data_IF_070987687834
#
_entry.id   IF_070987687834
#
_cell.length_a   1.000
_cell.length_b   1.000
_cell.length_c   1.000
_cell.angle_alpha   90.00
_cell.angle_beta   90.00
_cell.angle_gamma   90.00
#
_symmetry.space_group_name_H-M   'P 1'
#
loop_
_entity.id
_entity.type
_entity.pdbx_description
1 polymer ?
#
# COMPACT_ATOMS: atom_id res chain seq x y z
N UNK A 1 -82.69 -23.51 15.25
CA UNK A 1 -81.08 -23.34 15.91
C UNK A 1 -79.97 -23.75 14.63
N UNK A 2 -79.43 -22.73 14.18
CA UNK A 2 -78.63 -22.60 12.94
C UNK A 2 -77.02 -22.62 13.51
N UNK A 3 -76.39 -23.68 13.93
CA UNK A 3 -74.51 -23.43 14.47
C UNK A 3 -74.22 -23.00 13.16
N UNK A 4 -73.72 -21.97 13.14
CA UNK A 4 -72.56 -21.62 12.06
C UNK A 4 -70.99 -22.08 12.63
N UNK A 5 -70.49 -22.95 11.74
CA UNK A 5 -69.21 -23.51 11.99
C UNK A 5 -68.35 -22.10 11.25
N UNK A 6 -67.23 -21.28 12.22
CA UNK A 6 -65.87 -20.61 10.94
C UNK A 6 -65.31 -21.46 10.70
N UNK A 7 -64.22 -21.38 10.41
CA UNK A 7 -63.32 -21.98 9.42
C UNK A 7 -62.49 -21.10 10.52
N UNK A 8 -61.14 -21.78 10.73
CA UNK A 8 -60.18 -21.25 11.46
C UNK A 8 -58.89 -21.43 9.92
N UNK A 9 -58.27 -20.08 9.33
CA UNK A 9 -57.41 -20.43 8.71
C UNK A 9 -56.18 -20.00 9.21
N UNK A 10 -55.38 -21.18 9.53
CA UNK A 10 -54.20 -21.43 10.21
C UNK A 10 -53.41 -20.64 9.10
N UNK A 11 -52.72 -19.56 8.60
CA UNK A 11 -51.43 -18.69 7.67
C UNK A 11 -50.25 -19.30 8.34
N UNK A 12 -49.39 -20.01 7.65
CA UNK A 12 -48.52 -20.97 7.95
C UNK A 12 -47.43 -19.67 7.26
N UNK A 13 -46.69 -18.37 7.97
CA UNK A 13 -45.83 -18.19 7.31
C UNK A 13 -44.59 -18.21 7.42
N UNK A 14 -44.17 -18.88 6.26
CA UNK A 14 -43.09 -19.54 5.97
C UNK A 14 -41.74 -18.48 5.79
N UNK A 15 -41.10 -18.33 6.66
CA UNK A 15 -40.22 -17.55 6.88
C UNK A 15 -39.22 -18.30 6.19
N UNK A 16 -38.74 -18.15 5.10
CA UNK A 16 -37.72 -18.11 3.73
C UNK A 16 -36.59 -17.13 4.84
N UNK A 17 -35.60 -18.39 5.59
CA UNK A 17 -34.55 -18.36 6.28
C UNK A 17 -33.13 -17.98 4.47
N UNK A 18 -33.15 -17.04 4.07
CA UNK A 18 -32.21 -17.25 3.35
C UNK A 18 -30.92 -17.25 3.56
N UNK A 19 -30.29 -18.65 4.19
CA UNK A 19 -29.29 -19.48 3.98
C UNK A 19 -28.11 -18.54 2.91
N UNK A 20 -27.49 -17.72 3.87
CA UNK A 20 -26.33 -17.26 2.71
C UNK A 20 -24.95 -18.22 2.82
N UNK A 21 -25.36 -19.61 1.67
CA UNK A 21 -23.95 -19.79 1.62
C UNK A 21 -22.38 -19.15 1.85
N UNK A 22 -22.02 -19.44 2.91
CA UNK A 22 -20.67 -18.46 2.29
C UNK A 22 -20.02 -19.40 1.51
N UNK A 23 -19.67 -18.95 0.26
CA UNK A 23 -19.00 -19.48 -0.61
C UNK A 23 -17.85 -19.29 -0.14
N UNK A 24 -17.59 -20.86 -0.09
CA UNK A 24 -15.87 -21.06 0.05
C UNK A 24 -14.92 -20.29 -0.60
N UNK A 25 -14.41 -19.42 -0.75
CA UNK A 25 -13.93 -18.88 -1.91
C UNK A 25 -12.80 -19.70 -2.64
N UNK A 26 -12.83 -19.96 -3.93
CA UNK A 26 -11.71 -21.11 -4.58
C UNK A 26 -10.59 -20.33 -4.48
N UNK A 27 -9.97 -18.88 -3.52
CA UNK A 27 -8.81 -18.25 -3.96
C UNK A 27 -8.08 -18.45 -2.75
N UNK A 28 -6.66 -18.84 -2.25
CA UNK A 28 -5.77 -19.37 -1.27
C UNK A 28 -4.63 -18.98 -1.95
N UNK A 29 -3.71 -18.02 -1.07
CA UNK A 29 -2.65 -17.94 -0.88
C UNK A 29 -1.16 -18.45 -0.52
N UNK A 30 -0.59 -19.39 -0.83
CA UNK A 30 0.59 -20.10 -0.05
C UNK A 30 1.53 -19.04 0.38
N UNK A 31 2.03 -19.07 1.28
CA UNK A 31 3.22 -17.72 1.51
C UNK A 31 4.71 -18.83 1.99
N UNK A 32 5.62 -18.27 1.99
CA UNK A 32 6.92 -18.66 1.61
C UNK A 32 7.80 -17.43 2.02
N UNK A 33 8.36 -17.58 3.20
CA UNK A 33 9.94 -16.71 3.31
C UNK A 33 11.09 -16.85 2.15
N UNK A 34 11.32 -16.21 1.30
CA UNK A 34 12.26 -16.63 0.25
C UNK A 34 13.76 -15.58 0.30
N UNK A 35 13.43 -14.68 1.22
CA UNK A 35 14.84 -14.01 1.83
C UNK A 35 14.47 -13.38 2.35
N UNK A 36 15.78 -12.86 3.22
CA UNK A 36 16.14 -11.76 4.22
C UNK A 36 17.04 -10.79 4.12
N UNK A 37 16.18 -9.58 4.31
CA UNK A 37 17.26 -8.24 3.59
C UNK A 37 18.47 -8.29 4.64
N UNK A 38 19.39 -8.37 3.88
CA UNK A 38 20.97 -7.67 4.87
C UNK A 38 21.58 -6.38 4.58
N UNK A 39 22.05 -6.05 5.37
CA UNK A 39 22.83 -5.16 5.73
C UNK A 39 24.62 -4.81 4.46
N UNK A 40 24.87 -4.14 4.29
CA UNK A 40 25.98 -4.03 3.60
C UNK A 40 27.43 -5.00 4.36
N UNK A 41 27.49 -5.22 5.25
CA UNK A 41 28.28 -5.93 6.53
C UNK A 41 27.60 -7.47 6.33
N UNK A 42 26.48 -7.87 5.71
CA UNK A 42 26.05 -9.57 5.94
C UNK A 42 25.10 -9.46 6.96
N UNK A 43 25.13 -8.54 7.82
CA UNK A 43 24.29 -8.73 9.47
C UNK A 43 22.47 -8.75 8.72
N UNK A 44 21.68 -9.40 8.98
CA UNK A 44 20.29 -9.03 9.51
C UNK A 44 19.77 -7.44 9.14
N UNK A 45 19.42 -6.87 8.12
CA UNK A 45 18.50 -5.67 7.96
C UNK A 45 17.82 -5.83 9.12
N UNK A 46 17.10 -4.49 9.50
CA UNK A 46 15.78 -4.11 10.42
C UNK A 46 14.86 -4.15 10.18
N UNK A 47 15.09 -4.22 8.27
CA UNK A 47 14.06 -3.49 7.16
C UNK A 47 14.15 -1.90 6.81
N UNK A 48 12.68 -2.00 6.30
CA UNK A 48 12.74 -0.33 5.87
C UNK A 48 11.49 0.05 5.81
N UNK A 49 10.38 0.97 6.14
CA UNK A 49 8.73 1.59 6.07
C UNK A 49 9.27 2.78 4.77
N UNK A 50 8.11 2.21 3.48
CA UNK A 50 8.28 3.23 2.54
C UNK A 50 9.61 3.09 1.63
N UNK A 51 9.71 1.84 1.74
CA UNK A 51 11.14 1.54 0.42
C UNK A 51 10.80 1.62 -0.83
N UNK A 52 11.43 1.93 -2.03
CA UNK A 52 11.09 1.35 -3.02
C UNK A 52 11.04 -0.13 -3.38
N UNK A 53 9.58 -0.56 -3.84
CA UNK A 53 9.59 -1.94 -4.29
C UNK A 53 9.19 -2.35 -5.33
N UNK A 54 9.68 -2.48 -6.22
CA UNK A 54 9.74 -3.05 -7.93
C UNK A 54 10.66 -3.80 -8.72
N UNK A 55 9.97 -4.66 -9.69
CA UNK A 55 11.09 -5.62 -10.48
C UNK A 55 11.39 -4.59 -11.38
N UNK A 56 12.48 -5.04 -11.91
CA UNK A 56 12.98 -4.84 -13.64
C UNK A 56 13.62 -6.10 -14.01
N UNK A 57 12.56 -6.54 -15.30
CA UNK A 57 13.01 -7.97 -15.95
C UNK A 57 12.80 -9.05 -14.41
N UNK A 58 13.85 -10.11 -14.37
CA UNK A 58 14.23 -11.21 -12.88
C UNK A 58 14.84 -10.43 -11.72
N UNK A 59 14.44 -8.76 -11.54
CA UNK A 59 15.47 -8.74 -10.16
C UNK A 59 14.41 -7.32 -9.62
N UNK A 60 14.30 -8.15 -8.16
CA UNK A 60 13.53 -7.36 -7.06
C UNK A 60 14.43 -5.95 -6.84
N UNK A 61 14.06 -5.10 -7.22
CA UNK A 61 14.92 -3.92 -6.24
C UNK A 61 14.11 -3.61 -4.90
N UNK A 62 14.79 -3.21 -3.83
CA UNK A 62 14.76 -2.67 -2.86
C UNK A 62 15.14 -1.48 -2.73
N UNK A 63 14.90 -0.65 -3.19
CA UNK A 63 16.01 0.52 -2.35
C UNK A 63 15.15 1.63 -1.23
N UNK A 64 16.06 2.49 -0.98
CA UNK A 64 15.75 3.59 0.11
C UNK A 64 15.10 2.92 1.23
N UNK A 65 13.81 4.23 1.89
CA UNK A 65 12.96 3.70 3.44
C UNK A 65 13.77 4.46 3.73
N UNK A 66 13.05 3.83 5.33
CA UNK A 66 13.32 4.45 6.57
C UNK A 66 13.01 3.32 7.43
N UNK A 67 14.06 3.56 8.31
CA UNK A 67 13.65 2.92 10.02
C UNK A 67 14.54 3.48 11.23
N UNK A 68 14.43 3.05 12.37
CA UNK A 68 15.29 3.23 13.53
C UNK A 68 16.60 2.62 13.71
N UNK A 69 18.05 2.53 13.48
CA UNK A 69 18.71 1.93 13.95
C UNK A 69 19.57 2.14 15.33
N UNK A 70 19.28 3.36 15.80
CA UNK A 70 19.56 3.65 17.22
C UNK A 70 19.10 2.98 18.25
N UNK A 71 17.97 4.03 18.41
CA UNK A 71 16.75 3.81 19.37
C UNK A 71 15.22 3.57 18.91
N UNK A 72 14.67 3.18 19.38
CA UNK A 72 13.01 2.92 19.06
C UNK A 72 12.18 4.78 19.00
N UNK A 73 11.45 5.17 18.47
CA UNK A 73 10.71 6.25 18.64
C UNK A 73 10.44 6.81 19.83
N UNK A 74 9.99 6.04 20.76
CA UNK A 74 9.14 5.86 22.12
C UNK A 74 10.67 6.25 22.96
N UNK A 75 11.91 5.81 22.92
CA UNK A 75 12.97 6.21 23.16
C UNK A 75 13.86 7.55 23.00
N UNK A 76 12.97 8.39 21.93
CA UNK A 76 13.53 9.55 21.21
C UNK A 76 14.41 9.00 19.97
N UNK A 77 14.52 7.94 19.40
CA UNK A 77 14.89 7.73 18.25
C UNK A 77 14.85 8.47 17.05
N UNK A 78 16.10 8.79 16.52
CA UNK A 78 15.44 9.59 15.13
C UNK A 78 15.01 8.37 13.93
N UNK A 79 14.69 8.70 12.82
CA UNK A 79 14.51 7.95 11.71
C UNK A 79 15.27 8.50 11.19
N UNK A 80 15.75 7.10 10.34
CA UNK A 80 16.77 6.79 9.21
C UNK A 80 16.41 6.91 8.10
N UNK A 81 17.25 7.64 7.06
CA UNK A 81 16.30 7.64 5.43
C UNK A 81 17.78 6.79 4.55
N UNK A 82 17.47 6.00 4.27
CA UNK A 82 18.30 5.24 3.46
C UNK A 82 18.30 5.64 1.82
N UNK A 83 19.46 5.71 1.33
CA UNK A 83 20.31 5.56 0.06
C UNK A 83 20.14 4.45 -0.83
N UNK A 84 20.42 2.93 -0.02
CA UNK A 84 20.98 2.16 -0.27
C UNK A 84 20.00 1.13 -1.74
N UNK A 85 20.28 0.57 -2.26
CA UNK A 85 19.86 -0.23 -3.43
C UNK A 85 20.40 -1.82 -3.12
N UNK A 86 19.28 -2.54 -2.80
CA UNK A 86 19.39 -4.04 -2.70
C UNK A 86 18.64 -4.75 -4.03
N UNK A 87 19.40 -5.76 -4.17
CA UNK A 87 18.86 -6.53 -5.60
C UNK A 87 18.57 -7.93 -5.66
N UNK A 88 17.35 -8.19 -5.38
CA UNK A 88 17.01 -9.85 -5.59
C UNK A 88 16.91 -10.36 -6.55
N UNK A 89 17.95 -11.34 -6.96
CA UNK A 89 17.51 -11.80 -8.38
C UNK A 89 16.98 -13.62 -8.04
N UNK A 90 16.29 -13.92 -9.31
CA UNK A 90 15.89 -15.14 -9.22
C UNK A 90 16.73 -16.08 -10.07
N UNK A 91 17.48 -16.90 -10.15
CA UNK A 91 17.82 -18.52 -10.79
C UNK A 91 16.93 -20.01 -10.50
N UNK A 92 17.02 -20.16 -11.64
CA UNK A 92 15.76 -21.34 -11.61
C UNK A 92 14.89 -20.94 -10.76
N UNK A 93 14.98 -21.92 -9.07
CA UNK A 93 13.98 -21.88 -7.92
C UNK A 93 14.31 -20.70 -6.96
N UNK A 94 15.73 -21.01 -6.97
CA UNK A 94 16.91 -19.95 -5.80
C UNK A 94 16.14 -18.48 -5.76
N UNK A 95 16.65 -18.00 -4.64
CA UNK A 95 16.85 -16.92 -5.02
C UNK A 95 17.81 -16.04 -4.15
N UNK A 96 18.76 -15.10 -4.60
CA UNK A 96 20.13 -14.44 -4.40
C UNK A 96 20.01 -13.07 -4.33
N UNK A 97 20.70 -12.35 -3.28
CA UNK A 97 20.95 -11.44 -3.57
C UNK A 97 22.51 -10.89 -4.25
N UNK A 98 22.40 -10.18 -5.28
CA UNK A 98 23.11 -9.66 -6.02
C UNK A 98 23.94 -8.59 -4.77
N UNK A 99 25.07 -9.06 -4.98
CA UNK A 99 26.63 -8.06 -4.30
C UNK A 99 27.28 -7.37 -4.79
N UNK A 100 27.70 -7.90 -6.16
CA UNK A 100 28.14 -6.94 -7.54
C UNK A 100 28.40 -6.15 -7.66
N UNK A 101 27.88 -5.55 -7.17
CA UNK A 101 27.22 -3.96 -7.33
C UNK A 101 27.76 -3.26 -6.31
N UNK A 102 27.99 -1.63 -6.71
CA UNK A 102 28.23 -0.26 -5.93
C UNK A 102 27.53 1.02 -5.73
N UNK A 103 26.22 0.89 -5.88
CA UNK A 103 25.13 1.89 -6.16
C UNK A 103 24.32 2.20 -5.37
N UNK A 104 24.03 3.53 -5.48
CA UNK A 104 22.88 4.15 -4.39
C UNK A 104 22.02 4.93 -4.99
N UNK A 105 20.99 5.19 -4.44
CA UNK A 105 20.10 6.16 -5.01
C UNK A 105 21.01 7.69 -4.56
N UNK A 106 20.29 8.62 -5.65
CA UNK A 106 21.13 9.84 -5.55
C UNK A 106 20.92 10.54 -4.56
N UNK A 107 20.44 10.24 -3.27
CA UNK A 107 19.81 10.88 -1.82
C UNK A 107 19.07 9.68 -1.40
N UNK A 108 18.85 9.59 0.16
CA UNK A 108 18.49 9.15 0.99
C UNK A 108 16.97 9.58 0.55
N UNK A 109 16.10 8.58 0.70
CA UNK A 109 14.45 8.57 0.29
C UNK A 109 13.43 7.45 0.67
N UNK A 110 12.53 7.70 1.29
CA UNK A 110 11.45 6.83 1.77
C UNK A 110 9.89 7.74 1.70
N UNK A 111 9.04 6.61 1.29
CA UNK A 111 7.73 7.19 0.97
C UNK A 111 7.29 7.04 -0.21
N UNK A 112 8.00 7.47 -0.95
CA UNK A 112 8.37 8.13 -3.13
C UNK A 112 6.65 6.97 -2.97
N UNK A 113 6.18 7.27 -3.87
CA UNK A 113 5.65 6.19 -4.99
C UNK A 113 6.41 5.62 -6.12
N UNK A 114 6.42 4.32 -6.45
CA UNK A 114 7.10 3.61 -7.55
C UNK A 114 6.30 2.97 -8.13
N UNK A 115 6.81 2.26 -9.49
CA UNK A 115 6.04 1.11 -10.30
C UNK A 115 7.24 0.23 -11.25
N UNK A 116 7.07 -1.01 -11.49
CA UNK A 116 7.56 -1.03 -12.56
C UNK A 116 7.18 -1.04 -13.95
N UNK A 117 7.69 -0.36 -14.95
CA UNK A 117 7.80 -0.31 -16.42
C UNK A 117 8.55 -1.07 -17.59
N UNK A 118 7.99 -1.20 -18.61
CA UNK A 118 8.80 -2.13 -19.48
C UNK A 118 10.34 -1.52 -19.37
N UNK A 119 10.29 0.36 -19.37
CA UNK A 119 11.62 0.84 -19.33
C UNK A 119 12.14 0.81 -18.09
N UNK A 120 12.14 0.50 -17.29
CA UNK A 120 12.81 0.23 -15.75
C UNK A 120 11.30 0.14 -14.77
N UNK A 121 12.26 0.68 -13.38
CA UNK A 121 11.30 0.90 -12.65
C UNK A 121 11.54 3.04 -12.37
N UNK A 122 10.18 2.86 -12.26
CA UNK A 122 9.69 4.69 -12.11
C UNK A 122 9.77 4.77 -10.35
N UNK A 123 10.06 5.97 -10.03
CA UNK A 123 9.66 6.45 -7.93
C UNK A 123 9.99 7.60 -8.49
N UNK A 124 9.07 8.29 -7.77
CA UNK A 124 8.91 9.48 -7.43
C UNK A 124 8.11 10.28 -6.38
N UNK A 125 8.30 11.76 -5.82
CA UNK A 125 7.99 12.14 -4.50
C UNK A 125 9.01 11.33 -3.28
N UNK A 126 7.83 11.43 -2.33
CA UNK A 126 9.25 10.80 -0.97
C UNK A 126 9.02 12.06 -0.21
N UNK A 127 9.84 11.76 0.87
CA UNK A 127 10.31 12.65 1.75
C UNK A 127 12.23 11.88 2.80
N UNK A 128 12.82 12.63 3.09
CA UNK A 128 13.94 12.86 3.97
C UNK A 128 14.13 13.72 5.11
N UNK A 129 15.54 13.97 5.49
CA UNK A 129 15.74 14.65 6.24
C UNK A 129 15.38 16.93 5.79
N UNK A 130 15.41 16.58 4.63
CA UNK A 130 15.39 17.88 3.97
C UNK A 130 14.11 18.12 3.39
N UNK A 131 13.14 17.40 3.84
CA UNK A 131 11.57 17.35 3.59
C UNK A 131 11.25 16.79 2.76
N UNK A 132 9.84 17.13 1.89
CA UNK A 132 9.68 16.80 1.30
C UNK A 132 10.13 16.56 -0.52
N UNK A 133 10.62 15.62 -1.06
CA UNK A 133 10.30 15.49 -2.86
C UNK A 133 9.66 15.72 -3.69
N UNK A 134 9.95 16.41 -4.68
CA UNK A 134 9.09 16.62 -6.12
C UNK A 134 10.04 15.73 -7.20
N UNK A 135 11.08 14.99 -6.70
CA UNK A 135 12.44 14.36 -8.00
C UNK A 135 11.41 12.99 -8.13
N UNK A 136 11.61 12.23 -9.74
CA UNK A 136 11.48 11.49 -10.00
C UNK A 136 12.81 11.11 -10.85
N UNK A 137 12.59 9.35 -11.17
CA UNK A 137 13.82 8.87 -11.31
C UNK A 137 13.44 7.25 -12.12
N UNK A 138 14.17 6.86 -13.17
CA UNK A 138 13.96 6.20 -13.83
C UNK A 138 15.07 5.21 -13.20
N UNK A 139 14.89 4.24 -12.62
CA UNK A 139 16.04 2.98 -12.50
C UNK A 139 15.87 1.81 -13.86
N UNK A 140 17.12 1.56 -14.12
CA UNK A 140 17.45 0.47 -15.03
C UNK A 140 18.49 -0.59 -14.56
N UNK A 141 18.08 -1.57 -14.21
CA UNK A 141 19.46 -2.93 -13.77
C UNK A 141 19.64 -3.87 -14.80
N UNK A 142 21.18 -3.93 -15.23
CA UNK A 142 21.43 -4.19 -16.48
C UNK A 142 22.26 -5.87 -15.91
N UNK A 143 21.44 -6.93 -15.42
CA UNK A 143 21.88 -8.18 -14.87
C UNK A 143 23.05 -8.62 -15.62
N UNK A 144 23.47 -8.67 -16.85
CA UNK A 144 24.48 -9.21 -17.34
C UNK A 144 25.75 -7.83 -17.00
N UNK A 145 25.86 -7.34 -16.91
CA UNK A 145 26.95 -5.95 -16.48
C UNK A 145 26.82 -5.92 -15.33
N UNK A 146 26.03 -6.18 -14.23
CA UNK A 146 25.55 -5.74 -12.83
C UNK A 146 25.78 -4.50 -12.73
N UNK A 147 25.58 -3.53 -13.70
CA UNK A 147 25.25 -2.02 -13.93
C UNK A 147 23.64 -1.65 -13.14
N UNK A 148 23.66 -0.34 -12.50
CA UNK A 148 22.48 0.16 -12.53
C UNK A 148 22.64 1.82 -12.89
N UNK A 149 21.82 2.10 -13.70
CA UNK A 149 21.54 3.22 -14.14
C UNK A 149 20.16 3.96 -13.20
N UNK A 150 20.60 5.68 -12.95
CA UNK A 150 19.64 6.16 -12.63
C UNK A 150 19.85 7.43 -13.32
N UNK A 151 18.50 7.48 -13.86
CA UNK A 151 18.12 9.10 -14.85
C UNK A 151 16.81 9.42 -13.95
N UNK A 152 17.03 10.96 -13.85
CA UNK A 152 16.37 11.71 -14.00
C UNK A 152 15.30 12.03 -14.71
N UNK A 153 13.76 11.60 -14.36
CA UNK A 153 12.62 11.80 -15.03
C UNK A 153 12.38 13.97 -14.94
N UNK A 154 10.87 14.15 -15.57
CA UNK A 154 10.49 15.59 -15.03
C UNK A 154 10.14 15.29 -13.81
N UNK A 155 10.39 16.12 -13.27
CA UNK A 155 9.49 16.88 -11.46
C UNK A 155 8.67 16.39 -11.28
N UNK A 156 7.54 16.58 -10.44
CA UNK A 156 6.36 16.06 -10.35
C UNK A 156 6.15 18.10 -9.85
N UNK A 157 4.99 18.36 -10.25
CA UNK A 157 5.14 19.95 -10.08
C UNK A 157 4.57 19.90 -8.90
N UNK A 158 4.33 19.41 -7.66
CA UNK A 158 4.57 19.89 -6.42
C UNK A 158 5.45 18.46 -5.52
N UNK A 159 5.92 18.85 -4.16
CA UNK A 159 6.83 18.25 -3.30
C UNK A 159 5.59 17.19 -2.71
N UNK A 160 5.51 15.71 -2.74
CA UNK A 160 4.40 14.88 -2.32
C UNK A 160 5.18 13.94 -1.47
N UNK A 161 4.82 13.18 -0.24
CA UNK A 161 5.08 11.78 0.06
C UNK A 161 3.93 11.44 0.46
N UNK A 162 4.24 9.80 0.65
CA UNK A 162 2.57 8.62 0.69
C UNK A 162 2.31 9.07 -0.67
N UNK A 163 2.52 9.34 -1.55
CA UNK A 163 2.30 8.92 -3.14
C UNK A 163 2.16 7.73 -3.85
N UNK A 164 1.34 7.58 -4.12
CA UNK A 164 1.04 6.44 -5.47
C UNK A 164 1.78 6.59 -6.98
N UNK A 165 2.99 5.26 -7.41
CA UNK A 165 2.63 5.47 -8.59
C UNK A 165 1.70 3.88 -9.09
N UNK A 166 1.48 3.73 -10.20
CA UNK A 166 0.86 2.65 -11.11
C UNK A 166 1.62 3.08 -12.41
N UNK A 167 1.31 2.10 -13.29
CA UNK A 167 1.75 2.03 -15.00
C UNK A 167 0.89 1.04 -15.73
N UNK A 168 0.65 1.20 -16.99
CA UNK A 168 0.17 0.85 -18.04
C UNK A 168 1.24 1.08 -19.43
N UNK A 169 2.18 0.20 -19.54
CA UNK A 169 2.88 -0.08 -20.76
C UNK A 169 3.78 1.05 -20.32
N UNK A 170 4.35 1.83 -21.07
CA UNK A 170 5.41 3.47 -20.51
C UNK A 170 4.32 4.39 -19.68
N UNK A 171 3.07 4.29 -20.00
CA UNK A 171 2.57 5.71 -18.97
C UNK A 171 2.61 5.06 -17.94
N UNK A 172 2.99 6.63 -16.97
CA UNK A 172 3.17 6.04 -15.44
C UNK A 172 1.98 6.94 -15.00
N UNK A 173 1.49 6.62 -13.83
CA UNK A 173 0.45 7.19 -13.47
C UNK A 173 0.60 7.76 -11.75
N UNK A 174 0.66 8.88 -11.52
CA UNK A 174 0.30 9.48 -9.89
C UNK A 174 -0.59 10.13 -9.14
N UNK A 175 -0.49 9.76 -8.24
CA UNK A 175 -2.14 9.45 -7.73
C UNK A 175 -2.04 9.86 -6.68
N UNK A 176 -2.32 11.01 -5.62
CA UNK A 176 -2.73 11.51 -4.31
C UNK A 176 -1.30 12.04 -3.47
N UNK A 177 -1.19 11.74 -2.37
CA UNK A 177 -0.16 11.63 -1.85
C UNK A 177 -0.29 12.91 -0.93
N UNK A 178 0.88 13.21 0.68
CA UNK A 178 0.62 14.29 1.36
C UNK A 178 1.11 15.56 0.85
N UNK A 179 1.21 16.63 0.95
CA UNK A 179 1.76 17.42 0.99
C UNK A 179 2.11 18.52 2.38
N UNK A 180 2.65 19.43 2.92
CA UNK A 180 3.07 19.86 3.74
C UNK A 180 2.34 20.17 5.10
N UNK A 181 0.49 20.17 4.55
CA UNK A 181 -0.06 20.31 5.48
C UNK A 181 -1.79 19.89 5.22
N UNK A 182 -1.30 18.79 3.56
CA UNK A 182 -2.74 18.91 2.97
C UNK A 182 -2.83 17.26 2.84
N UNK A 183 -3.58 17.07 2.21
CA UNK A 183 -3.82 15.60 1.47
C UNK A 183 -4.11 15.77 -0.03
N UNK A 184 -3.68 15.60 -1.04
CA UNK A 184 -3.98 15.96 -2.45
C UNK A 184 -4.92 14.88 -3.01
N UNK A 185 -5.39 15.93 -4.27
CA UNK A 185 -6.10 15.29 -5.31
C UNK A 185 -5.67 14.96 -6.53
N UNK A 186 -4.38 15.54 -6.27
CA UNK A 186 -3.70 15.56 -8.06
C UNK A 186 -3.84 13.81 -8.56
N UNK A 187 -4.13 13.69 -9.91
CA UNK A 187 -3.86 12.92 -10.67
C UNK A 187 -2.76 13.04 -12.11
N UNK A 188 -2.15 13.07 -11.93
CA UNK A 188 -1.14 12.93 -13.42
C UNK A 188 -0.55 11.79 -14.06
N UNK A 189 -0.07 12.16 -15.12
CA UNK A 189 0.49 10.52 -16.01
C UNK A 189 1.59 11.13 -16.75
N UNK A 190 2.92 10.71 -16.49
CA UNK A 190 3.47 10.98 -17.28
C UNK A 190 3.77 9.57 -18.71
N UNK A 191 4.15 10.15 -19.79
CA UNK A 191 4.78 9.34 -21.03
C UNK A 191 5.95 9.16 -21.20
N UNK A 192 7.13 7.93 -20.69
CA UNK A 192 7.87 7.63 -20.94
C UNK A 192 8.66 7.72 -22.02
N UNK A 193 7.97 7.48 -23.18
CA UNK A 193 8.06 7.66 -24.38
C UNK A 193 8.30 9.15 -25.07
N UNK A 194 7.77 9.80 -23.89
CA UNK A 194 7.58 11.47 -24.78
C UNK A 194 7.97 12.49 -23.10
N UNK A 195 9.14 12.75 -22.80
CA UNK A 195 9.92 12.61 -21.57
C UNK A 195 9.38 14.39 -21.19
N UNK A 196 9.27 15.03 -23.23
CA UNK A 196 9.18 16.81 -22.96
C UNK A 196 8.20 17.40 -22.57
N UNK A 197 6.94 16.19 -22.35
CA UNK A 197 5.54 16.72 -22.10
C UNK A 197 5.41 17.12 -21.12
N UNK A 198 6.40 16.34 -20.27
CA UNK A 198 6.27 16.49 -18.58
C UNK A 198 5.12 15.86 -18.15
N UNK A 199 4.79 15.91 -16.89
CA UNK A 199 3.60 15.23 -16.16
C UNK A 199 2.39 15.96 -16.48
N UNK A 200 1.39 15.38 -16.89
CA UNK A 200 0.38 15.70 -17.84
C UNK A 200 -0.66 15.44 -16.55
N UNK A 201 -1.31 17.39 -16.22
CA UNK A 201 -2.89 16.61 -15.51
C UNK A 201 -3.69 15.97 -16.03
N UNK A 202 -4.59 15.24 -15.20
CA UNK A 202 -5.66 14.06 -15.48
C UNK A 202 -6.69 14.77 -14.26
N UNK A 203 -8.04 14.16 -14.97
CA UNK A 203 -9.14 14.86 -13.58
C UNK A 203 -8.76 14.42 -12.18
N UNK A 204 -8.44 15.11 -11.45
CA UNK A 204 -8.48 15.00 -10.22
C UNK A 204 -9.20 14.02 -9.27
N UNK A 205 -8.99 13.46 -8.14
CA UNK A 205 -9.32 12.29 -7.50
C UNK A 205 -10.98 13.08 -6.85
N UNK A 206 -12.22 12.23 -6.58
CA UNK A 206 -12.95 13.23 -5.63
C UNK A 206 -12.69 13.54 -4.69
N UNK A 207 -11.69 12.55 -4.05
CA UNK A 207 -11.66 13.15 -2.50
C UNK A 207 -9.88 12.95 -2.34
N UNK A 208 -9.45 13.90 -1.56
CA UNK A 208 -8.05 14.13 -1.53
C UNK A 208 -7.53 12.89 -0.50
N UNK A 209 -6.65 12.29 -0.90
CA UNK A 209 -5.51 10.96 -0.40
C UNK A 209 -4.54 10.76 -0.43
N UNK A 210 -3.96 10.60 0.34
CA UNK A 210 -2.47 9.85 0.71
C UNK A 210 -2.55 8.39 1.11
N UNK A 211 -1.71 7.29 1.31
CA UNK A 211 -1.06 6.42 1.76
C UNK A 211 -2.74 5.54 1.10
N UNK A 212 -3.13 5.72 0.07
CA UNK A 212 -4.22 4.55 -0.61
C UNK A 212 -2.98 3.15 -1.16
N UNK A 213 -3.49 2.31 -1.43
CA UNK A 213 -3.09 1.22 -2.11
C UNK A 213 -3.34 1.69 -3.80
N UNK A 214 -2.77 1.61 -4.44
CA UNK A 214 -3.02 1.30 -6.34
C UNK A 214 -3.00 0.32 -6.87
N UNK A 215 -3.57 -0.12 -8.00
CA UNK A 215 -3.44 -1.23 -8.82
C UNK A 215 -4.45 -0.58 -10.60
N UNK A 216 -3.70 -1.34 -11.29
CA UNK A 216 -4.66 -1.77 -12.91
C UNK A 216 -4.83 -3.24 -12.59
N UNK A 217 -6.14 -3.21 -12.97
CA UNK A 217 -7.18 -4.39 -13.42
C UNK A 217 -8.25 -4.48 -14.58
N UNK A 218 -8.46 -5.37 -15.05
CA UNK A 218 -9.33 -5.39 -15.99
C UNK A 218 -10.81 -5.07 -15.22
N UNK A 219 -11.54 -4.41 -15.77
CA UNK A 219 -12.63 -4.29 -15.24
C UNK A 219 -14.07 -5.00 -16.13
N UNK A 220 -15.28 -4.56 -16.15
CA UNK A 220 -16.38 -4.88 -17.12
C UNK A 220 -16.05 -4.27 -18.41
N UNK A 221 -15.48 -2.88 -18.77
CA UNK A 221 -15.64 -2.12 -19.85
C UNK A 221 -13.72 -1.92 -20.19
N UNK A 222 -12.94 -2.80 -19.97
CA UNK A 222 -11.74 -3.08 -19.81
C UNK A 222 -10.69 -2.26 -18.65
N UNK A 223 -9.48 -2.12 -19.06
CA UNK A 223 -8.63 -1.73 -17.96
C UNK A 223 -9.27 -0.53 -17.51
N UNK A 224 -8.88 -0.55 -15.55
CA UNK A 224 -9.12 0.43 -14.84
C UNK A 224 -7.90 0.61 -13.91
N UNK A 225 -7.63 2.08 -13.16
CA UNK A 225 -7.24 2.12 -12.24
C UNK A 225 -7.93 2.14 -10.99
N UNK A 226 -7.31 1.27 -10.22
CA UNK A 226 -8.06 1.10 -8.74
C UNK A 226 -7.76 1.61 -7.78
N UNK A 227 -8.14 2.73 -7.25
CA UNK A 227 -7.44 3.72 -5.79
C UNK A 227 -8.36 3.23 -4.77
N UNK A 228 -7.82 2.52 -4.23
CA UNK A 228 -8.31 1.96 -2.54
C UNK A 228 -8.00 2.45 -1.29
N UNK A 229 -8.88 2.90 -0.14
CA UNK A 229 -8.83 3.40 0.63
C UNK A 229 -7.79 4.55 1.06
N UNK A 230 -7.17 4.50 1.73
CA UNK A 230 -6.48 5.56 2.44
C UNK A 230 -6.63 6.86 2.85
N UNK A 231 -5.84 7.48 3.08
CA UNK A 231 -6.41 8.74 4.26
C UNK A 231 -6.11 10.34 4.30
N UNK A 232 -7.07 10.86 4.38
CA UNK A 232 -7.44 11.95 4.11
C UNK A 232 -7.02 12.97 5.49
N UNK A 233 -5.75 14.18 5.43
CA UNK A 233 -5.94 15.17 6.63
C UNK A 233 -6.67 16.03 6.24
N UNK A 234 -7.01 16.59 7.05
CA UNK A 234 -7.93 18.05 7.71
C UNK A 234 -7.20 19.25 7.91
N UNK A 235 -7.89 20.37 8.11
CA UNK A 235 -6.76 21.36 8.84
C UNK A 235 -6.76 21.41 10.21
N UNK A 236 -6.89 20.23 10.98
CA UNK A 236 -6.52 19.94 12.14
C UNK A 236 -5.75 19.33 12.50
N UNK A 237 -4.84 18.36 11.10
CA UNK A 237 -3.56 17.26 10.99
C UNK A 237 -3.90 15.54 11.47
N UNK A 238 -5.33 15.98 12.13
CA UNK A 238 -6.12 14.37 12.13
C UNK A 238 -6.58 14.42 10.69
N UNK A 239 -5.74 12.76 10.75
CA UNK A 239 -6.73 11.80 9.50
C UNK A 239 -7.91 11.06 9.65
N UNK A 240 -8.35 11.17 8.38
CA UNK A 240 -9.81 10.55 8.07
C UNK A 240 -9.14 9.06 7.53
N UNK A 241 -9.19 8.17 8.04
CA UNK A 241 -9.19 6.91 6.78
C UNK A 241 -10.06 6.77 6.43
N UNK A 242 -10.23 6.33 5.57
CA UNK A 242 -11.29 5.90 4.12
C UNK A 242 -11.34 4.62 3.78
N UNK A 243 -12.75 3.75 3.90
CA UNK A 243 -13.10 2.74 3.50
C UNK A 243 -13.72 2.69 1.30
N UNK A 244 -13.01 3.88 1.22
CA UNK A 244 -13.46 3.75 -0.58
C UNK A 244 -12.65 3.63 -1.61
N UNK A 245 -13.43 2.56 -2.94
CA UNK A 245 -13.01 2.54 -3.48
C UNK A 245 -12.96 3.37 -4.77
N UNK A 246 -12.20 3.95 -5.31
CA UNK A 246 -12.34 4.90 -6.96
C UNK A 246 -11.86 3.84 -8.07
N UNK A 247 -12.79 4.08 -8.68
CA UNK A 247 -12.76 3.73 -10.25
C UNK A 247 -11.96 4.33 -11.52
N UNK A 248 -10.65 4.29 -12.06
CA UNK A 248 -10.98 5.45 -12.98
C UNK A 248 -10.93 4.78 -14.32
N UNK A 249 -11.56 4.87 -14.83
CA UNK A 249 -12.20 4.04 -16.56
C UNK A 249 -11.37 4.94 -17.44
N UNK A 250 -9.91 4.58 -18.16
CA UNK A 250 -9.31 4.82 -19.18
C UNK A 250 -9.76 5.21 -20.16
N UNK A 251 -11.01 4.77 -20.55
CA UNK A 251 -11.67 5.02 -21.98
C UNK A 251 -12.64 6.35 -22.05
N UNK A 252 -13.41 6.03 -20.88
CA UNK A 252 -14.20 7.82 -20.34
C UNK A 252 -13.75 8.42 -20.12
N UNK A 253 -12.21 8.39 -19.14
CA UNK A 253 -11.46 9.02 -18.48
C UNK A 253 -12.17 9.66 -16.97
N UNK A 254 -12.95 9.14 -16.82
CA UNK A 254 -13.81 9.69 -15.64
C UNK A 254 -13.68 8.74 -14.58
N UNK A 255 -14.15 9.12 -12.92
CA UNK A 255 -13.90 8.95 -12.37
C UNK A 255 -15.27 7.99 -11.42
N UNK A 256 -15.38 7.11 -11.27
CA UNK A 256 -16.56 6.27 -10.13
C UNK A 256 -16.24 5.71 -9.13
N UNK A 257 -17.06 5.36 -8.38
CA UNK A 257 -16.90 4.58 -6.91
C UNK A 257 -17.14 3.39 -7.21
N UNK A 258 -16.57 2.68 -6.77
CA UNK A 258 -16.47 0.95 -6.30
C UNK A 258 -17.82 0.72 -5.03
N UNK A 259 -17.65 -0.56 -5.09
CA UNK A 259 -18.17 -0.92 -3.66
C UNK A 259 -17.22 -0.65 -1.92
N UNK A 260 -17.81 -0.42 -0.91
CA UNK A 260 -16.85 0.19 -0.16
C UNK A 260 -15.89 -1.04 0.52
N UNK A 261 -14.78 -0.75 0.34
CA UNK A 261 -14.15 -1.93 1.09
C UNK A 261 -14.61 -2.72 2.47
N UNK A 262 -15.11 -3.91 2.34
CA UNK A 262 -15.56 -4.93 3.42
C UNK A 262 -15.13 -6.28 3.59
N UNK A 263 -15.37 -6.72 4.35
CA UNK A 263 -14.99 -7.81 4.78
C UNK A 263 -15.96 -9.57 4.57
N UNK A 264 -17.19 -8.73 3.59
CA UNK A 264 -18.44 -9.41 2.84
C UNK A 264 -19.53 -9.33 4.48
N UNK A 265 -19.28 -8.58 5.55
CA UNK A 265 -20.16 -8.34 6.71
C UNK A 265 -19.94 -6.87 6.96
N UNK A 266 -18.66 -6.40 7.13
CA UNK A 266 -18.52 -5.41 7.80
C UNK A 266 -17.65 -4.59 6.74
N UNK A 267 -18.03 -2.89 6.92
CA UNK A 267 -17.31 -2.08 5.89
C UNK A 267 -16.31 -1.99 7.01
N UNK A 268 -14.47 -1.89 6.58
CA UNK A 268 -13.20 -1.93 6.67
C UNK A 268 -12.53 -0.40 6.27
N UNK A 269 -12.16 0.36 7.28
CA UNK A 269 -11.18 1.42 7.29
C UNK A 269 -10.03 0.68 6.29
N UNK A 270 -9.03 1.33 5.25
CA UNK A 270 -7.96 0.68 4.94
C UNK A 270 -6.99 1.71 4.38
N UNK A 271 -5.44 1.94 5.25
CA UNK A 271 -4.99 2.65 4.51
C UNK A 271 -3.24 2.42 4.65
N UNK A 272 -2.15 2.28 3.58
CA UNK A 272 -0.92 2.32 3.86
C UNK A 272 -0.77 0.76 3.94
N UNK A 273 -1.85 -0.10 2.94
CA UNK A 273 -1.79 -1.17 3.26
C UNK A 273 -1.33 -1.73 1.35
N UNK A 274 -1.48 -2.84 1.38
CA UNK A 274 -0.86 -3.25 -0.46
C UNK A 274 -1.96 -3.30 -1.40
N UNK A 275 -1.65 -3.42 -2.29
CA UNK A 275 -2.84 -4.15 -3.72
C UNK A 275 -2.14 -4.41 -4.81
N UNK A 276 -2.89 -5.92 -4.79
CA UNK A 276 -2.26 -6.83 -6.25
C UNK A 276 -3.59 -7.21 -7.10
N UNK A 277 -2.77 -7.32 -8.80
CA UNK A 277 -3.93 -8.04 -9.23
C UNK A 277 -4.19 -9.10 -9.25
N UNK A 278 -4.56 -10.08 -9.14
CA UNK A 278 -4.94 -11.71 -9.02
C UNK A 278 -5.76 -11.88 -10.48
N UNK A 279 -5.59 -12.70 -10.74
CA UNK A 279 -5.99 -13.24 -12.48
C UNK A 279 -6.92 -12.23 -13.48
N UNK A 280 -7.57 -12.33 -13.63
CA UNK A 280 -8.34 -11.60 -15.04
C UNK A 280 -9.30 -10.92 -14.04
N UNK A 281 -9.77 -10.77 -12.83
CA UNK A 281 -10.43 -8.87 -12.84
C UNK A 281 -10.83 -9.37 -10.91
N UNK A 282 -9.39 -10.01 -10.11
CA UNK A 282 -9.44 -9.73 -8.52
C UNK A 282 -8.72 -8.74 -8.53
N UNK A 283 -8.73 -8.37 -7.35
CA UNK A 283 -8.12 -7.79 -6.37
C UNK A 283 -7.75 -7.77 -5.10
N UNK A 284 -6.71 -8.43 -5.05
CA UNK A 284 -5.83 -8.55 -3.59
C UNK A 284 -5.51 -7.31 -2.94
N UNK A 285 -6.32 -7.27 -1.70
CA UNK A 285 -5.33 -6.08 -0.29
C UNK A 285 -4.84 -6.99 0.96
N UNK A 286 -3.94 -6.88 1.09
CA UNK A 286 -3.70 -6.80 2.42
C UNK A 286 -2.64 -6.08 3.50
N UNK A 287 -2.76 -6.54 4.20
CA UNK A 287 -2.32 -5.19 5.37
C UNK A 287 -3.01 -4.10 5.52
N UNK A 288 -2.34 -2.89 6.04
CA UNK A 288 -2.97 -1.54 6.16
C UNK A 288 -3.25 -1.29 7.59
N UNK A 289 -3.46 -0.34 8.10
CA UNK A 289 -3.93 0.29 9.06
C UNK A 289 -5.80 0.77 9.09
N UNK A 290 -6.81 0.47 9.74
CA UNK A 290 -8.20 0.45 10.10
C UNK A 290 -8.43 1.72 10.95
N UNK A 291 -7.29 2.47 11.41
CA UNK A 291 -7.24 4.05 11.89
C UNK A 291 -7.56 4.06 13.54
N UNK A 292 -7.77 2.37 14.15
CA UNK A 292 -8.87 2.94 15.01
C UNK A 292 -7.26 3.02 16.49
N UNK A 293 -6.04 2.46 16.05
CA UNK A 293 -5.18 3.28 16.98
C UNK A 293 -4.39 4.16 16.94
N UNK A 294 -3.96 4.57 14.85
CA UNK A 294 -3.83 5.64 14.56
C UNK A 294 -4.37 6.45 14.64
N UNK A 295 -5.63 7.04 14.82
CA UNK A 295 -6.32 7.65 15.14
C UNK A 295 -5.86 8.32 16.81
N UNK A 296 -5.87 7.41 17.65
CA UNK A 296 -5.35 7.88 19.03
C UNK A 296 -4.06 8.52 19.16
N UNK A 297 -3.10 7.95 18.15
CA UNK A 297 -2.00 8.18 18.54
C UNK A 297 -1.69 9.61 17.79
N UNK A 298 -2.47 10.01 16.68
CA UNK A 298 -2.33 11.29 16.20
C UNK A 298 -3.27 12.19 17.25
N UNK A 299 -3.94 11.97 17.86
CA UNK A 299 -5.09 12.92 18.79
C UNK A 299 -3.78 13.12 19.90
N UNK A 300 -3.44 12.15 20.45
CA UNK A 300 -2.13 12.10 21.40
C UNK A 300 -1.07 13.23 20.51
N UNK A 301 -0.86 13.14 19.94
CA UNK A 301 0.23 14.32 19.08
C UNK A 301 -0.03 15.45 19.01
N UNK A 302 -1.42 15.57 19.17
CA UNK A 302 -1.92 16.71 18.68
C UNK A 302 -2.51 17.76 20.07
N UNK A 303 -2.88 16.75 21.19
CA UNK A 303 -2.53 17.47 22.84
C UNK A 303 -1.33 17.41 22.87
N UNK A 304 -0.06 16.72 22.88
CA UNK A 304 0.98 17.02 23.08
C UNK A 304 1.73 18.72 22.57
N UNK A 305 1.12 18.74 20.97
CA UNK A 305 1.87 20.03 20.86
C UNK A 305 0.65 21.20 21.48
N UNK A 306 -0.29 21.12 22.32
CA UNK A 306 -1.23 22.37 22.59
C UNK A 306 -1.03 22.60 24.67
N UNK A 307 -0.01 20.93 24.45
CA UNK A 307 0.06 20.65 26.52
C UNK A 307 1.05 22.40 26.89
N UNK A 308 -0.02 22.80 28.31
CA UNK A 308 0.23 23.90 28.66
C UNK A 308 1.43 23.84 29.87
N UNK A 309 1.61 22.65 30.31
CA UNK A 309 3.31 22.25 30.97
C UNK A 309 3.36 20.96 30.83
N UNK A 310 4.81 20.85 31.31
CA UNK A 310 5.80 19.52 31.31
C UNK A 310 5.35 18.69 31.60
N UNK A 311 4.47 18.37 32.72
CA UNK A 311 3.80 17.21 33.51
C UNK A 311 2.53 17.19 32.54
N UNK A 312 2.13 18.07 32.27
CA UNK A 312 0.85 17.58 31.79
C UNK A 312 1.56 16.52 30.24
N UNK A 313 2.47 17.40 29.01
CA UNK A 313 3.34 17.16 28.35
C UNK A 313 3.88 15.86 28.21
N UNK A 314 4.47 15.37 29.92
CA UNK A 314 5.56 14.31 30.09
C UNK A 314 4.04 13.38 30.27
N UNK A 315 2.43 13.25 30.87
CA UNK A 315 1.61 12.37 30.79
C UNK A 315 1.22 12.13 29.59
N UNK A 316 1.12 12.69 28.94
CA UNK A 316 0.08 12.34 27.26
C UNK A 316 1.40 11.56 26.30
N UNK A 317 2.67 11.94 26.16
CA UNK A 317 3.84 10.98 26.15
C UNK A 317 3.98 9.61 26.38
N UNK A 318 3.68 9.44 27.70
CA UNK A 318 3.52 7.86 28.30
C UNK A 318 2.25 7.24 28.00
N UNK A 319 1.52 7.95 27.49
CA UNK A 319 -0.36 7.14 27.27
C UNK A 319 0.21 7.05 25.68
N UNK A 320 0.62 8.02 24.68
CA UNK A 320 0.98 7.68 23.71
C UNK A 320 1.93 6.84 23.57
N UNK A 321 3.17 6.47 23.95
CA UNK A 321 4.05 5.86 24.07
C UNK A 321 3.69 4.14 24.43
N UNK A 322 2.75 4.04 25.44
CA UNK A 322 1.71 2.80 25.33
C UNK A 322 0.73 2.21 24.70
N UNK A 323 0.42 2.86 23.75
CA UNK A 323 -0.09 2.59 22.37
C UNK A 323 0.73 2.06 21.47
N UNK A 324 1.55 2.84 21.32
CA UNK A 324 2.76 2.15 20.00
C UNK A 324 3.28 1.08 20.98
N UNK A 325 4.06 0.98 21.95
CA UNK A 325 4.52 -0.31 22.69
C UNK A 325 3.51 -1.67 22.05
N UNK A 326 2.32 -1.32 23.04
CA UNK A 326 1.66 -2.42 23.19
C UNK A 326 0.73 -2.50 22.07
N UNK A 327 0.90 -1.88 20.86
CA UNK A 327 0.43 -2.28 19.66
C UNK A 327 0.48 -3.81 18.79
N UNK A 328 -0.85 -4.40 18.55
CA UNK A 328 -0.86 -5.68 17.98
C UNK A 328 -0.63 -6.02 16.58
N UNK A 329 0.08 -4.69 16.44
CA UNK A 329 0.32 -4.72 14.81
C UNK A 329 -0.73 -4.55 13.70
N UNK A 330 -0.55 -4.69 12.34
CA UNK A 330 -1.53 -4.14 11.30
C UNK A 330 -2.26 -4.88 10.98
N UNK A 331 -3.57 -5.06 10.19
CA UNK A 331 -4.58 -5.82 9.84
C UNK A 331 -4.41 -6.90 8.67
N UNK A 332 -4.27 -8.14 9.40
CA UNK A 332 -4.01 -9.36 8.61
C UNK A 332 -4.85 -10.00 7.56
N UNK A 333 -6.17 -9.66 7.51
CA UNK A 333 -7.12 -10.17 6.77
C UNK A 333 -6.41 -10.02 5.27
N UNK A 334 -6.93 -10.76 4.45
CA UNK A 334 -7.00 -10.90 3.03
C UNK A 334 -8.05 -10.62 2.32
N UNK A 335 -8.33 -9.92 2.04
CA UNK A 335 -9.57 -9.06 1.28
C UNK A 335 -9.55 -9.43 -0.33
N UNK A 336 -10.66 -10.00 -1.03
CA UNK A 336 -10.76 -9.64 -2.00
C UNK A 336 -11.79 -8.88 -3.10
N UNK A 337 -11.59 -7.70 -3.86
CA UNK A 337 -12.15 -7.14 -4.73
C UNK A 337 -12.69 -8.37 -6.04
N UNK A 338 -13.80 -8.35 -6.43
CA UNK A 338 -14.66 -9.01 -7.56
C UNK A 338 -14.69 -7.39 -8.79
N UNK A 339 -14.02 -7.59 -9.63
CA UNK A 339 -14.57 -6.29 -10.45
C UNK A 339 -15.23 -6.43 -10.93
N UNK A 340 -15.77 -7.45 -11.47
CA UNK A 340 -17.10 -7.67 -11.97
C UNK A 340 -18.68 -7.72 -11.46
N UNK A 341 -18.17 -8.07 -10.23
CA UNK A 341 -19.70 -7.99 -9.56
C UNK A 341 -19.48 -7.37 -8.54
N UNK A 342 -18.32 -5.95 -8.74
CA UNK A 342 -18.43 -5.07 -7.92
C UNK A 342 -19.11 -5.72 -6.64
N UNK A 343 -17.81 -6.26 -5.45
CA UNK A 343 -18.07 -7.12 -4.38
C UNK A 343 -16.65 -6.96 -3.96
N UNK A 344 -16.64 -7.34 -1.96
CA UNK A 344 -15.50 -8.03 -1.52
C UNK A 344 -16.05 -8.46 -0.51
N UNK A 345 -14.48 -9.85 -0.18
CA UNK A 345 -14.99 -10.99 0.35
C UNK A 345 -13.19 -11.22 1.31
N UNK A 346 -13.52 -12.25 1.85
CA UNK A 346 -12.06 -12.01 3.00
C UNK A 346 -12.03 -14.05 2.48
N UNK A 347 -10.63 -14.19 1.75
CA UNK A 347 -9.94 -15.06 1.81
C UNK A 347 -9.35 -15.74 2.93
N UNK A 348 -8.39 -15.26 3.86
CA UNK A 348 -7.96 -15.99 4.70
C UNK A 348 -7.27 -14.57 5.54
N UNK A 349 -5.94 -14.88 5.81
CA UNK A 349 -5.00 -13.57 6.41
C UNK A 349 -3.70 -14.39 6.08
N UNK A 350 -2.87 -13.40 6.41
CA UNK A 350 -1.56 -13.70 6.46
C UNK A 350 -0.69 -14.18 7.93
N UNK A 351 -0.21 -15.07 7.52
CA UNK A 351 0.38 -16.04 8.18
C UNK A 351 1.49 -15.32 9.18
N UNK A 352 1.89 -14.38 8.97
CA UNK A 352 3.04 -13.47 9.61
C UNK A 352 2.29 -11.91 9.69
N UNK A 353 3.04 -11.07 10.44
CA UNK A 353 2.87 -9.71 10.59
C UNK A 353 2.58 -8.75 9.61
N UNK A 354 1.28 -8.47 9.22
CA UNK A 354 1.27 -7.57 8.51
C UNK A 354 1.68 -6.42 7.98
N UNK A 355 2.80 -6.07 6.64
CA UNK A 355 3.08 -5.03 6.13
C UNK A 355 2.46 -3.55 5.94
N UNK A 356 2.67 -2.39 6.51
CA UNK A 356 2.32 -1.74 6.32
C UNK A 356 3.69 -0.38 5.18
N UNK A 357 2.96 -0.04 4.79
CA UNK A 357 4.08 1.62 4.20
C UNK A 357 4.95 0.75 3.06
N UNK A 358 4.55 -0.43 2.66
CA UNK A 358 5.21 -0.97 1.32
C UNK A 358 4.51 -1.17 0.06
N UNK A 359 5.18 -1.83 -0.81
CA UNK A 359 4.45 -1.58 -2.11
C UNK A 359 4.36 -3.39 -2.49
N UNK A 360 3.10 -3.89 -2.83
CA UNK A 360 2.46 -4.76 -3.31
C UNK A 360 3.46 -5.48 -4.75
N UNK A 361 4.58 -6.43 -4.89
CA UNK A 361 5.16 -6.64 -6.45
C UNK A 361 4.94 -8.20 -7.05
N UNK A 362 4.39 -8.06 -8.46
CA UNK A 362 4.11 -8.85 -8.89
C UNK A 362 5.21 -9.76 -9.32
N UNK A 363 5.61 -10.78 -9.16
CA UNK A 363 6.85 -11.20 -9.76
C UNK A 363 5.89 -13.04 -10.79
N UNK A 364 5.77 -12.44 -11.80
CA UNK A 364 5.09 -13.61 -12.48
C UNK A 364 4.19 -13.24 -12.23
N UNK A 365 3.39 -14.68 -11.72
CA UNK A 365 1.55 -14.99 -11.18
C UNK A 365 2.06 -14.83 -9.96
N UNK A 366 2.83 -14.68 -8.74
CA UNK A 366 3.30 -14.28 -7.60
C UNK A 366 3.44 -13.28 -6.95
N UNK A 367 3.06 -13.22 -5.82
CA UNK A 367 3.02 -11.69 -5.07
C UNK A 367 4.26 -11.70 -4.23
N UNK A 368 4.68 -10.90 -4.38
CA UNK A 368 5.77 -10.29 -3.10
C UNK A 368 5.78 -9.20 -2.59
N UNK A 369 5.48 -9.48 -0.81
CA UNK A 369 5.77 -8.20 0.24
C UNK A 369 6.85 -8.23 0.83
N UNK A 370 7.95 -7.12 0.54
CA UNK A 370 8.91 -7.25 0.63
C UNK A 370 9.81 -5.78 1.85
N UNK A 371 9.78 -6.10 3.01
CA UNK A 371 10.18 -5.63 4.22
C UNK A 371 8.77 -4.67 4.52
N UNK A 372 8.91 -3.12 5.07
CA UNK A 372 7.60 -2.21 5.55
C UNK A 372 7.45 -2.67 7.28
N UNK A 373 6.45 -1.83 7.30
CA UNK A 373 5.87 -1.56 8.92
C UNK A 373 5.71 -2.92 9.54
N UNK A 374 6.01 -3.63 10.74
CA UNK A 374 4.58 -4.74 11.06
C UNK A 374 4.29 -3.94 12.35
N UNK A 375 4.55 -3.03 12.70
CA UNK A 375 4.25 -2.43 14.07
C UNK A 375 4.57 -1.08 14.24
N UNK A 376 4.07 0.13 14.78
CA UNK A 376 4.48 1.47 14.59
C UNK A 376 6.01 1.43 15.18
N UNK A 377 6.82 2.06 14.81
CA UNK A 377 8.55 2.06 14.36
C UNK A 377 8.87 0.85 14.60
N UNK A 378 8.63 -0.38 14.29
CA UNK A 378 9.34 -2.03 14.01
C UNK A 378 8.87 -2.06 12.48
N UNK A 379 10.26 -2.34 11.67
CA UNK A 379 10.24 -3.06 10.34
C UNK A 379 10.46 -4.37 10.33
N UNK A 380 10.51 -4.94 9.66
CA UNK A 380 10.77 -6.50 8.89
C UNK A 380 11.93 -6.44 7.66
N UNK A 381 13.01 -7.48 7.92
CA UNK A 381 13.69 -7.70 6.65
C UNK A 381 13.23 -8.63 5.65
N UNK A 382 12.26 -9.22 5.96
CA UNK A 382 11.53 -10.36 5.54
C UNK A 382 11.22 -10.11 4.03
N UNK A 383 11.19 -10.82 3.13
CA UNK A 383 11.07 -10.73 2.22
C UNK A 383 9.70 -12.38 1.66
N UNK A 384 8.72 -11.32 1.19
CA UNK A 384 7.26 -12.64 1.53
C UNK A 384 6.88 -13.53 -0.13
N UNK A 385 6.70 -14.21 -0.29
CA UNK A 385 6.69 -14.64 -2.08
C UNK A 385 5.59 -15.65 -1.39
N UNK A 386 4.16 -14.93 -1.92
CA UNK A 386 2.53 -15.09 -2.11
C UNK A 386 2.39 -16.06 -3.05
N UNK A 387 2.20 -17.32 -3.02
CA UNK A 387 1.62 -17.80 -4.52
C UNK A 387 0.25 -18.40 -4.59
N UNK A 388 -0.19 -17.34 -5.34
CA UNK A 388 -2.36 -17.80 -5.41
C UNK A 388 -2.35 -18.83 -6.32
N UNK A 389 -3.24 -19.78 -5.22
CA UNK A 389 -4.23 -21.04 -6.21
C UNK A 389 -5.30 -20.46 -6.01
N UNK A 390 -6.05 -20.55 -7.66
CA UNK A 390 -7.95 -20.13 -8.11
C UNK A 390 -7.77 -21.57 -8.54
N UNK A 391 -9.14 -22.50 -7.67
CA UNK A 391 -9.79 -23.64 -8.11
C UNK A 391 -10.89 -23.21 -8.99
N UNK A 392 -10.86 -24.20 -10.44
CA UNK A 392 -11.81 -23.42 -11.43
C UNK A 392 -13.42 -23.85 -10.90
#
# INVERSE_FOLDING_TARGET
MNKYLIPFFIFIMLIQTEVFSQKNSNISIEWENIAILKNSDGSNSLGFAGAINALDGQALLIAGGANFPDRMPWEGGKKYYSDEIHILQKFESNYEWNRKFNAKLPFPIAYCGNTSTPRGIVYAGGENDNGLSKKAFLINFFSLSNQIDINELPDLPHALTNIFLSSIGNMVYAIGGDGPVYSSKEFLSLDLDNLQAGWIKLADLPIALANSAVVVQNGQKGQNIYVIGGRSKDSSGISKLNNTLLIYNLQSKSWTYGAPISDGKNSVNFSAGTATALSKHFILISGGDNGLTFNKIENYLSQIAQAKSPEEKEALIAKKNDLVINHNGFDRRLLVYDTLANTWFQIGELPFPAHVTSTATKWGENIILSSGEIKPGIRTPQIMLGRPIIKK
#
